data_IF_384803360943
#
_entry.id   IF_384803360943
#
_cell.length_a   1.000
_cell.length_b   1.000
_cell.length_c   1.000
_cell.angle_alpha   90.00
_cell.angle_beta   90.00
_cell.angle_gamma   90.00
#
_symmetry.space_group_name_H-M   'P 1'
#
loop_
_entity.id
_entity.type
_entity.pdbx_description
1 polymer ?
#
# COMPACT_ATOMS: atom_id res chain seq x y z
N UNK A 1 30.90 -15.84 26.75
CA UNK A 1 31.13 -16.38 25.38
C UNK A 1 29.92 -16.12 24.09
N UNK A 2 29.89 -15.19 23.36
CA UNK A 2 28.99 -14.84 22.08
C UNK A 2 28.54 -15.94 21.39
N UNK A 3 27.25 -15.87 21.02
CA UNK A 3 26.72 -16.24 19.65
C UNK A 3 25.09 -16.45 20.01
N UNK A 4 24.29 -15.90 19.84
CA UNK A 4 22.82 -16.64 18.60
C UNK A 4 22.09 -14.92 18.92
N UNK A 5 22.80 -14.43 17.36
CA UNK A 5 21.94 -13.65 16.41
C UNK A 5 21.74 -14.70 15.25
N UNK A 6 20.61 -15.36 15.78
CA UNK A 6 20.53 -16.49 14.49
C UNK A 6 20.22 -15.50 13.32
N UNK A 7 20.86 -16.19 12.21
CA UNK A 7 21.02 -16.25 11.03
C UNK A 7 19.65 -15.81 10.44
N UNK A 8 18.52 -16.52 10.94
CA UNK A 8 17.26 -16.75 10.44
C UNK A 8 16.48 -15.14 10.46
N UNK A 9 17.09 -14.39 11.10
CA UNK A 9 16.59 -12.93 11.21
C UNK A 9 16.46 -11.85 10.39
N UNK A 10 17.80 -12.69 9.58
CA UNK A 10 18.34 -11.85 8.04
C UNK A 10 17.73 -11.80 6.82
N UNK A 11 16.52 -13.16 6.83
CA UNK A 11 15.93 -13.49 5.20
C UNK A 11 14.50 -12.98 5.74
N UNK A 12 14.83 -11.59 5.68
CA UNK A 12 13.29 -10.67 5.30
C UNK A 12 12.69 -11.31 4.03
N UNK A 13 11.41 -11.59 4.28
CA UNK A 13 10.41 -11.74 3.50
C UNK A 13 10.89 -11.61 2.12
N UNK A 14 11.39 -12.68 1.23
CA UNK A 14 11.85 -12.33 -0.12
C UNK A 14 10.02 -12.30 -0.48
N UNK A 15 10.06 -11.36 -1.16
CA UNK A 15 8.98 -10.60 -2.47
C UNK A 15 8.83 -11.61 -3.09
N UNK A 16 7.25 -11.30 -3.68
CA UNK A 16 7.09 -12.35 -4.60
C UNK A 16 7.93 -12.03 -5.80
N UNK A 17 8.09 -13.33 -6.68
CA UNK A 17 9.18 -13.52 -7.84
C UNK A 17 8.26 -12.38 -9.23
N UNK A 18 8.90 -12.03 -9.54
CA UNK A 18 8.54 -10.87 -10.63
C UNK A 18 8.92 -9.14 -10.03
N UNK A 19 9.36 -8.85 -11.46
CA UNK A 19 9.22 -7.32 -11.27
C UNK A 19 7.66 -6.76 -11.15
N UNK A 20 7.85 -5.39 -10.20
CA UNK A 20 6.67 -4.83 -10.44
C UNK A 20 6.30 -3.97 -11.71
N UNK A 21 5.10 -4.09 -12.36
CA UNK A 21 5.03 -3.37 -13.45
C UNK A 21 5.28 -1.72 -13.50
N UNK A 22 4.98 -1.30 -12.52
CA UNK A 22 5.34 0.59 -12.12
C UNK A 22 6.77 0.74 -12.14
N UNK A 23 7.72 -0.59 -12.19
CA UNK A 23 9.10 0.15 -12.03
C UNK A 23 9.65 1.01 -13.16
N UNK A 24 9.99 1.91 -12.77
CA UNK A 24 10.93 3.00 -14.06
C UNK A 24 9.48 4.27 -14.57
N UNK A 25 8.14 3.77 -14.06
CA UNK A 25 7.15 5.08 -14.34
C UNK A 25 7.56 6.06 -13.26
N UNK A 26 6.81 6.91 -13.72
CA UNK A 26 6.93 8.18 -12.86
C UNK A 26 5.59 7.90 -11.76
N UNK A 27 6.66 8.07 -10.53
CA UNK A 27 5.84 7.84 -9.29
C UNK A 27 4.40 8.84 -8.98
N UNK A 28 3.95 9.47 -9.93
CA UNK A 28 2.70 10.84 -9.52
C UNK A 28 1.89 10.49 -10.63
N UNK A 29 1.95 9.05 -11.01
CA UNK A 29 0.84 8.21 -11.97
C UNK A 29 0.35 7.23 -10.96
N UNK A 30 0.90 7.39 -9.78
CA UNK A 30 0.16 6.63 -8.81
C UNK A 30 -0.31 7.32 -7.46
N UNK A 31 -0.13 8.60 -7.67
CA UNK A 31 -0.54 9.52 -6.80
C UNK A 31 -2.07 10.16 -7.33
N UNK A 32 -3.11 10.01 -7.89
CA UNK A 32 -3.81 10.44 -8.54
C UNK A 32 -4.49 11.34 -7.26
N UNK A 33 -5.11 12.50 -8.02
CA UNK A 33 -6.39 12.91 -7.08
C UNK A 33 -7.74 11.72 -6.36
N UNK A 34 -7.50 11.93 -5.86
CA UNK A 34 -8.48 10.50 -5.04
C UNK A 34 -10.10 10.75 -5.35
N UNK A 35 -10.91 9.95 -5.78
CA UNK A 35 -12.09 9.75 -6.09
C UNK A 35 -12.89 9.80 -4.42
N UNK A 36 -14.02 10.07 -4.53
CA UNK A 36 -14.87 9.65 -3.20
C UNK A 36 -15.10 8.38 -3.02
N UNK A 37 -15.79 7.23 -1.86
CA UNK A 37 -15.96 6.21 -2.17
C UNK A 37 -17.52 6.14 -2.80
N UNK A 38 -17.93 5.06 -3.70
CA UNK A 38 -18.95 5.03 -4.45
C UNK A 38 -19.25 6.09 -5.15
N UNK A 39 -17.87 6.67 -6.22
CA UNK A 39 -17.60 7.43 -7.18
C UNK A 39 -17.15 6.66 -8.06
N UNK A 40 -17.65 6.77 -9.64
CA UNK A 40 -16.27 6.37 -10.29
C UNK A 40 -15.22 6.90 -10.50
N UNK A 41 -14.03 5.60 -10.69
CA UNK A 41 -12.56 6.39 -10.88
C UNK A 41 -12.64 7.84 -11.58
N UNK A 42 -11.32 7.80 -11.00
CA UNK A 42 -11.02 9.27 -12.08
C UNK A 42 -10.15 8.98 -13.53
N UNK A 43 -10.25 9.83 -14.10
CA UNK A 43 -9.11 8.72 -15.15
C UNK A 43 -7.81 8.88 -14.86
N UNK A 44 -6.99 9.70 -13.72
CA UNK A 44 -5.84 9.15 -13.50
C UNK A 44 -5.87 8.29 -12.77
N UNK A 45 -6.80 7.58 -11.81
CA UNK A 45 -7.05 6.48 -11.62
C UNK A 45 -7.08 5.14 -12.04
N UNK A 46 -7.87 4.93 -13.39
CA UNK A 46 -7.89 4.09 -14.35
C UNK A 46 -6.68 3.93 -15.04
N UNK A 47 -5.80 5.27 -14.89
CA UNK A 47 -4.66 4.76 -15.44
C UNK A 47 -3.45 3.75 -14.65
N UNK A 48 -3.21 4.58 -13.39
CA UNK A 48 -2.49 3.93 -12.24
C UNK A 48 -3.29 2.36 -12.57
N UNK A 49 -4.31 1.99 -12.68
CA UNK A 49 -4.80 0.69 -12.07
C UNK A 49 -4.85 -0.18 -13.90
N UNK A 50 -4.37 0.62 -14.51
CA UNK A 50 -4.14 -0.41 -15.84
C UNK A 50 -2.88 -0.87 -15.90
N UNK A 51 -1.90 -0.05 -15.18
CA UNK A 51 -0.53 -0.59 -15.15
C UNK A 51 -0.66 -1.76 -13.84
N UNK A 52 -1.89 -1.72 -12.93
CA UNK A 52 -1.44 -2.63 -11.34
C UNK A 52 -2.56 -4.04 -11.98
N UNK A 53 -3.44 -3.79 -13.26
CA UNK A 53 -4.07 -5.15 -13.87
C UNK A 53 -3.25 -6.33 -14.26
N UNK A 54 -2.15 -6.31 -14.89
CA UNK A 54 -0.75 -7.38 -15.31
C UNK A 54 -0.06 -7.08 -14.45
N UNK A 55 0.54 -6.56 -13.09
CA UNK A 55 1.09 -6.62 -12.24
C UNK A 55 1.55 -8.14 -11.57
N UNK A 56 2.84 -8.78 -12.31
CA UNK A 56 2.96 -9.73 -11.02
C UNK A 56 2.96 -10.16 -9.59
N UNK A 57 3.41 -8.55 -8.79
CA UNK A 57 3.40 -8.61 -7.31
C UNK A 57 2.32 -7.89 -6.64
N UNK A 58 1.10 -7.87 -7.50
CA UNK A 58 -0.15 -6.96 -7.84
C UNK A 58 -0.89 -7.21 -5.79
N UNK A 59 -0.93 -8.64 -5.63
CA UNK A 59 -1.55 -9.19 -4.44
C UNK A 59 -0.89 -8.76 -2.97
N UNK A 60 0.69 -9.22 -3.08
CA UNK A 60 1.70 -9.03 -2.38
C UNK A 60 1.63 -7.27 -2.02
N UNK A 61 2.22 -6.55 -2.64
CA UNK A 61 1.80 -4.79 -2.72
C UNK A 61 0.65 -4.72 -2.31
N UNK A 62 -0.48 -5.22 -2.69
CA UNK A 62 -1.93 -4.69 -1.65
C UNK A 62 -1.82 -4.94 -0.54
N UNK A 63 -1.48 -6.20 0.06
CA UNK A 63 -1.03 -7.14 1.41
C UNK A 63 0.11 -6.31 2.20
N UNK A 64 0.97 -5.81 1.48
CA UNK A 64 2.11 -5.22 2.03
C UNK A 64 1.92 -3.88 2.56
N UNK A 65 0.86 -3.24 1.49
CA UNK A 65 1.12 -1.83 1.88
C UNK A 65 -0.41 -1.63 3.02
N UNK A 66 -1.11 -2.44 3.11
CA UNK A 66 -2.21 -2.47 3.89
C UNK A 66 -1.77 -2.96 5.71
N UNK A 67 -0.93 -3.90 5.64
CA UNK A 67 -0.07 -4.16 6.82
C UNK A 67 0.70 -2.71 7.44
N UNK A 68 1.70 -2.46 6.57
CA UNK A 68 2.30 -1.28 6.59
C UNK A 68 1.52 0.06 7.04
N UNK A 69 0.37 0.49 6.55
CA UNK A 69 0.17 1.54 6.84
C UNK A 69 -0.56 1.43 8.34
N UNK A 70 -0.25 2.06 9.40
CA UNK A 70 -1.06 2.20 10.45
C UNK A 70 -1.99 2.61 11.09
N UNK A 71 -2.78 3.57 9.69
CA UNK A 71 -4.32 4.49 10.15
C UNK A 71 -4.48 4.39 7.95
N UNK A 72 -5.77 4.70 8.23
CA UNK A 72 -6.75 4.97 6.89
C UNK A 72 -5.97 6.09 6.77
N UNK A 73 -5.34 7.55 6.66
CA UNK A 73 -4.94 8.41 6.05
C UNK A 73 -3.53 8.18 5.27
N UNK A 74 -3.05 7.30 6.14
CA UNK A 74 -1.94 6.90 5.23
C UNK A 74 -1.97 6.04 3.95
N UNK A 75 -3.30 4.91 3.96
CA UNK A 75 -3.53 4.75 2.89
C UNK A 75 -3.61 6.04 1.63
N UNK A 76 -3.06 5.89 0.66
CA UNK A 76 -2.93 6.96 -0.51
C UNK A 76 -2.77 6.47 -1.53
N UNK A 77 -2.84 7.16 -2.84
CA UNK A 77 -2.74 6.51 -3.86
C UNK A 77 -3.40 5.22 -4.63
N UNK A 78 -3.09 5.21 -5.26
CA UNK A 78 -3.30 3.49 -6.37
C UNK A 78 -2.02 2.65 -5.50
N UNK A 79 -2.62 1.72 -5.52
CA UNK A 79 -1.62 0.47 -5.09
C UNK A 79 -2.26 -1.12 -5.19
N UNK A 80 -1.37 -2.10 -5.31
CA UNK A 80 -2.07 -3.41 -5.56
C UNK A 80 -3.14 -3.62 -6.27
N UNK A 81 -3.53 -2.68 -7.62
CA UNK A 81 -5.07 -2.61 -8.30
C UNK A 81 -6.04 -2.27 -7.40
N UNK A 82 -5.54 -1.67 -6.21
CA UNK A 82 -6.87 -0.78 -5.76
C UNK A 82 -6.76 0.63 -5.47
N UNK A 83 -7.54 1.70 -5.54
CA UNK A 83 -7.88 3.20 -5.56
C UNK A 83 -7.68 3.18 -4.02
N UNK A 84 -7.33 4.57 -3.59
CA UNK A 84 -7.57 5.43 -2.55
C UNK A 84 -8.73 4.87 -1.34
N UNK A 85 -9.86 5.04 -2.18
CA UNK A 85 -11.02 4.90 -1.38
C UNK A 85 -11.46 3.50 -1.01
N UNK A 86 -11.29 2.70 -1.79
CA UNK A 86 -11.14 1.11 -1.72
C UNK A 86 -10.40 0.07 -0.55
N UNK A 87 -9.06 0.71 -0.60
CA UNK A 87 -8.19 0.31 0.15
C UNK A 87 -8.59 1.15 1.55
N UNK A 88 -9.10 2.12 1.84
CA UNK A 88 -9.34 2.80 2.43
C UNK A 88 -10.42 1.84 3.39
N UNK A 89 -11.31 1.79 2.74
CA UNK A 89 -12.70 0.65 3.06
C UNK A 89 -11.87 -0.24 3.69
N UNK A 90 -11.19 -1.44 2.96
CA UNK A 90 -10.99 -2.37 3.35
C UNK A 90 -10.22 -2.71 5.08
N UNK A 91 -8.75 -1.34 4.98
CA UNK A 91 -8.55 -1.57 5.94
C UNK A 91 -9.34 -1.16 7.28
N UNK A 92 -10.04 -0.25 7.08
CA UNK A 92 -11.38 0.11 8.09
C UNK A 92 -11.58 -1.68 8.47
N UNK A 93 -12.28 -2.42 7.48
CA UNK A 93 -12.74 -3.72 7.58
C UNK A 93 -11.62 -4.52 8.27
N UNK A 94 -10.24 -5.17 7.91
CA UNK A 94 -9.61 -5.69 8.50
C UNK A 94 -8.94 -5.41 9.74
N UNK A 95 -8.76 -3.87 10.10
CA UNK A 95 -8.08 -3.66 11.41
C UNK A 95 -8.77 -2.62 12.17
N UNK A 96 -10.05 -1.94 11.83
CA UNK A 96 -10.67 -1.30 12.25
C UNK A 96 -10.20 0.20 11.74
N UNK A 97 -11.20 1.56 12.95
CA UNK A 97 -10.89 2.61 12.67
C UNK A 97 -10.02 3.14 13.82
N UNK A 98 -8.32 3.17 13.79
CA UNK A 98 -7.27 3.17 14.16
C UNK A 98 -7.42 5.25 14.62
N UNK A 99 -7.54 5.61 15.52
CA UNK A 99 -7.18 7.09 15.87
C UNK A 99 -5.90 7.60 15.57
N UNK A 100 -5.33 8.23 14.92
CA UNK A 100 -4.18 8.83 14.88
C UNK A 100 -3.21 8.83 16.19
N UNK A 101 -1.96 8.23 15.70
CA UNK A 101 -0.92 8.74 17.38
C UNK A 101 -0.83 9.83 17.25
N UNK A 102 -1.42 10.75 18.36
CA UNK A 102 -1.13 11.78 18.53
C UNK A 102 0.18 12.00 17.93
N UNK A 103 0.87 12.62 17.56
CA UNK A 103 2.57 12.55 17.79
C UNK A 103 2.25 13.74 19.08
N UNK A 104 3.22 13.41 20.35
CA UNK A 104 3.61 14.01 20.81
C UNK A 104 3.94 15.62 21.02
N UNK A 105 2.40 16.21 21.64
CA UNK A 105 2.63 17.38 21.95
C UNK A 105 4.34 17.58 22.48
N UNK A 106 5.02 17.66 22.33
CA UNK A 106 6.31 18.16 23.36
C UNK A 106 6.64 18.97 23.76
N UNK A 107 6.24 19.31 25.44
CA UNK A 107 6.74 20.52 26.35
C UNK A 107 7.83 21.30 25.45
#
# INVERSE_FOLDING_TARGET
>A
MKLSTNAAALVADRGPAGVPACTGMDPDIFQPYPSEPGNRPTEQEREALAVCAGCPVRDWCLERDLTECPTTYQVVGVRGGMRQADRRALHVQRFGVRAPRRAGAGR
#
